data_IF_673437691985
#
_entry.id   IF_673437691985
#
_cell.length_a   1.000
_cell.length_b   1.000
_cell.length_c   1.000
_cell.angle_alpha   90.00
_cell.angle_beta   90.00
_cell.angle_gamma   90.00
#
_symmetry.space_group_name_H-M   'P 1'
#
loop_
_entity.id
_entity.type
_entity.pdbx_description
1 polymer ?
#
# COMPACT_ATOMS: atom_id res chain seq x y z
N UNK A 1 29.25 -27.49 20.71
CA UNK A 1 30.01 -26.61 20.06
C UNK A 1 29.48 -24.98 19.72
N UNK A 2 29.80 -24.02 20.23
CA UNK A 2 29.50 -22.85 20.35
C UNK A 2 29.99 -21.81 18.58
N UNK A 3 28.62 -21.60 17.76
CA UNK A 3 28.98 -21.10 17.03
C UNK A 3 29.22 -19.45 17.18
N UNK A 4 30.49 -18.95 17.31
CA UNK A 4 31.02 -17.63 17.29
C UNK A 4 30.37 -17.03 15.63
N UNK A 5 28.96 -16.57 15.81
CA UNK A 5 28.63 -15.44 14.91
C UNK A 5 28.82 -14.24 15.03
N UNK A 6 29.86 -13.61 13.73
CA UNK A 6 30.50 -12.72 13.90
C UNK A 6 29.05 -11.42 13.44
N UNK A 7 29.14 -10.51 14.12
CA UNK A 7 27.63 -9.37 13.60
C UNK A 7 27.84 -9.22 12.10
N UNK A 8 26.65 -8.65 12.54
CA UNK A 8 26.23 -8.39 10.13
C UNK A 8 27.30 -6.88 10.54
N UNK A 9 27.68 -7.53 9.43
CA UNK A 9 28.56 -6.10 8.40
C UNK A 9 27.30 -4.18 8.28
N UNK A 10 26.38 -4.84 8.04
CA UNK A 10 25.05 -4.01 7.74
C UNK A 10 24.01 -4.41 8.19
N UNK A 11 22.80 -3.56 8.51
CA UNK A 11 21.20 -3.79 8.51
C UNK A 11 20.81 -3.25 7.63
N UNK A 12 19.59 -3.46 6.76
CA UNK A 12 18.72 -2.75 5.75
C UNK A 12 17.27 -3.06 6.28
N UNK A 13 16.68 -2.05 6.67
CA UNK A 13 15.43 -1.70 6.76
C UNK A 13 14.43 -2.00 5.28
N UNK A 14 13.21 -2.37 5.59
CA UNK A 14 11.91 -1.73 5.24
C UNK A 14 11.19 -1.08 5.10
N UNK A 15 11.47 -0.12 4.50
CA UNK A 15 10.19 1.02 4.58
C UNK A 15 8.97 0.82 5.53
N UNK A 16 7.88 0.18 4.52
CA UNK A 16 6.71 -0.08 5.17
C UNK A 16 6.07 -1.02 6.03
N UNK A 17 5.49 -0.98 7.38
CA UNK A 17 5.65 -1.88 8.32
C UNK A 17 6.79 -2.27 9.40
N UNK A 18 8.09 -1.39 8.89
CA UNK A 18 9.03 -1.78 9.94
C UNK A 18 9.26 -0.88 10.15
N UNK A 19 9.33 0.92 9.37
CA UNK A 19 10.27 2.48 9.93
C UNK A 19 8.95 3.02 10.04
N UNK A 20 7.73 2.67 9.04
CA UNK A 20 6.60 3.44 9.39
C UNK A 20 5.36 2.65 8.94
N UNK A 21 4.64 3.62 9.28
CA UNK A 21 2.85 2.80 9.30
C UNK A 21 2.32 2.57 8.56
N UNK A 22 2.84 1.26 7.46
CA UNK A 22 1.89 1.19 6.93
C UNK A 22 0.63 0.14 7.11
N UNK A 23 -0.63 0.66 7.10
CA UNK A 23 -1.81 -0.55 7.35
C UNK A 23 -2.59 -0.46 6.75
N UNK A 24 -2.63 -0.48 5.27
CA UNK A 24 -3.46 -0.21 4.16
C UNK A 24 -4.46 -0.40 4.29
N UNK A 25 -5.07 -1.73 5.27
CA UNK A 25 -6.63 -2.03 5.55
C UNK A 25 -7.20 -1.25 6.58
N UNK A 26 -6.71 -0.89 7.73
CA UNK A 26 -6.70 0.30 8.54
C UNK A 26 -6.85 1.66 7.80
N UNK A 27 -6.50 2.32 6.84
CA UNK A 27 -6.64 3.23 5.75
C UNK A 27 -7.79 2.76 5.45
N UNK A 28 -8.16 2.45 4.62
CA UNK A 28 -8.77 1.95 3.91
C UNK A 28 -10.38 2.07 4.78
N UNK A 29 -10.20 1.39 5.73
CA UNK A 29 -11.50 1.81 6.49
C UNK A 29 -11.87 3.46 7.01
N UNK A 30 -10.89 3.67 7.56
CA UNK A 30 -10.86 4.85 7.48
C UNK A 30 -11.33 5.97 6.49
N UNK A 31 -10.75 5.86 5.12
CA UNK A 31 -11.09 6.47 4.70
C UNK A 31 -12.18 6.07 3.52
N UNK A 32 -13.03 5.18 3.72
CA UNK A 32 -13.39 4.57 2.58
C UNK A 32 -14.76 3.27 3.31
N UNK A 33 -15.31 3.68 4.32
CA UNK A 33 -16.21 3.39 5.29
C UNK A 33 -17.62 2.47 4.51
N UNK A 34 -17.27 2.78 3.93
CA UNK A 34 -18.81 2.56 3.09
C UNK A 34 -18.33 1.55 2.07
N UNK A 35 -17.32 1.39 1.76
CA UNK A 35 -16.66 0.08 0.74
C UNK A 35 -16.00 -0.68 1.73
N UNK A 36 -15.49 -0.72 2.78
CA UNK A 36 -14.91 -1.70 3.88
C UNK A 36 -15.19 -1.50 5.02
N UNK A 37 -16.68 -2.12 5.43
CA UNK A 37 -16.88 -1.85 7.25
C UNK A 37 -16.68 -2.74 8.06
N UNK A 38 -15.68 -3.79 7.46
CA UNK A 38 -15.07 -5.33 8.34
C UNK A 38 -13.64 -5.44 8.17
N UNK A 39 -13.11 -6.21 8.71
CA UNK A 39 -11.83 -6.07 8.13
C UNK A 39 -11.46 -6.92 7.03
N UNK A 40 -12.42 -7.95 6.82
CA UNK A 40 -12.46 -8.54 5.53
C UNK A 40 -12.53 -7.71 4.19
N UNK A 41 -13.59 -6.88 4.25
CA UNK A 41 -13.63 -5.99 3.04
C UNK A 41 -12.23 -5.13 2.87
N UNK A 42 -12.22 -4.83 3.90
CA UNK A 42 -10.82 -3.61 3.81
C UNK A 42 -9.50 -4.40 3.38
N UNK A 43 -9.53 -5.75 3.51
CA UNK A 43 -7.86 -6.32 3.33
C UNK A 43 -8.46 -7.05 1.68
N UNK A 44 -9.50 -7.09 1.39
CA UNK A 44 -9.92 -7.64 0.14
C UNK A 44 -10.11 -6.17 -1.11
N UNK A 45 -10.45 -5.19 -0.23
CA UNK A 45 -10.12 -4.05 -1.36
C UNK A 45 -8.71 -3.78 -1.17
N UNK A 46 -7.58 -4.08 -0.08
CA UNK A 46 -6.07 -3.54 -0.40
C UNK A 46 -5.59 -4.70 -1.22
N UNK A 47 -6.11 -5.54 -1.43
CA UNK A 47 -5.73 -6.42 -1.96
C UNK A 47 -5.94 -6.35 -3.74
N UNK A 48 -7.33 -5.35 -4.01
CA UNK A 48 -7.41 -4.95 -5.08
C UNK A 48 -6.80 -4.19 -5.94
N UNK A 49 -6.86 -2.92 -4.72
CA UNK A 49 -5.86 -1.85 -5.05
C UNK A 49 -5.02 -1.68 -5.77
N UNK A 50 -3.52 -2.43 -4.38
CA UNK A 50 -2.43 -2.67 -4.31
C UNK A 50 -1.90 -3.55 -4.91
N UNK A 51 -2.68 -4.84 -5.24
CA UNK A 51 -1.82 -5.80 -6.06
C UNK A 51 -0.82 -6.33 -5.56
N UNK A 52 -0.45 -6.53 -4.13
CA UNK A 52 0.62 -7.15 -3.29
C UNK A 52 1.80 -6.93 -3.85
N UNK A 53 1.99 -5.65 -4.45
CA UNK A 53 3.32 -5.56 -5.36
C UNK A 53 4.00 -6.67 -6.15
N UNK A 54 2.99 -7.39 -6.70
CA UNK A 54 3.01 -8.08 -8.01
C UNK A 54 3.66 -7.57 -9.13
N UNK A 55 4.98 -7.82 -9.69
CA UNK A 55 5.36 -7.20 -10.52
C UNK A 55 4.51 -6.60 -12.04
N UNK A 56 4.31 -5.77 -12.72
CA UNK A 56 3.66 -5.60 -13.41
C UNK A 56 2.02 -5.03 -12.83
N UNK A 57 2.14 -4.75 -12.12
CA UNK A 57 0.68 -4.55 -11.05
C UNK A 57 0.79 -2.70 -11.17
N UNK A 58 -0.36 -1.83 -11.16
CA UNK A 58 -0.47 -0.68 -11.15
C UNK A 58 0.00 0.20 -10.42
N UNK A 59 0.10 -0.74 -9.27
CA UNK A 59 1.27 -0.14 -7.69
C UNK A 59 2.72 -0.14 -8.71
N UNK A 60 2.79 -1.28 -8.29
CA UNK A 60 4.59 -1.60 -9.02
C UNK A 60 5.19 -0.86 -10.11
N UNK A 61 4.25 -0.27 -10.80
CA UNK A 61 4.83 0.58 -12.14
C UNK A 61 4.94 1.72 -11.58
N UNK A 62 3.82 2.06 -10.74
CA UNK A 62 3.47 4.00 -10.21
C UNK A 62 5.18 3.67 -8.67
N UNK A 63 5.40 2.73 -8.56
CA UNK A 63 6.43 2.48 -7.46
C UNK A 63 7.93 2.65 -7.93
N UNK A 64 7.81 2.24 -9.70
CA UNK A 64 9.15 2.25 -10.44
C UNK A 64 9.48 2.85 -10.69
N UNK A 65 8.24 3.86 -10.72
CA UNK A 65 8.63 5.44 -11.64
C UNK A 65 7.91 5.44 -13.22
N UNK A 66 7.35 3.93 -13.58
CA UNK A 66 6.90 4.52 -14.98
C UNK A 66 5.44 5.04 -15.23
N UNK A 67 4.33 4.64 -14.10
CA UNK A 67 3.39 5.20 -14.07
C UNK A 67 3.23 6.60 -13.42
N UNK A 68 2.96 7.75 -13.44
CA UNK A 68 2.45 8.86 -12.70
C UNK A 68 1.05 8.61 -12.35
N UNK A 69 1.03 9.51 -10.79
CA UNK A 69 0.39 9.55 -9.91
C UNK A 69 -1.58 9.01 -10.27
N UNK A 70 -1.55 10.03 -11.23
CA UNK A 70 -2.77 9.94 -12.00
C UNK A 70 -3.24 9.13 -12.77
N UNK A 71 -2.11 8.23 -13.64
CA UNK A 71 -2.59 7.17 -14.23
C UNK A 71 -2.38 6.16 -13.59
N UNK A 72 -1.79 6.27 -12.77
CA UNK A 72 -2.51 5.00 -11.28
C UNK A 72 -3.43 5.00 -10.97
N UNK A 73 -3.95 6.17 -10.60
CA UNK A 73 -5.45 6.32 -9.89
C UNK A 73 -6.41 5.64 -11.25
N UNK A 74 -5.86 6.41 -12.50
CA UNK A 74 -7.50 5.99 -13.45
C UNK A 74 -7.36 4.31 -13.65
N UNK A 75 -6.14 3.73 -13.87
CA UNK A 75 -5.84 2.53 -13.76
C UNK A 75 -6.47 1.18 -12.80
N UNK A 76 -6.65 2.13 -11.96
CA UNK A 76 -6.82 1.14 -10.58
C UNK A 76 -8.47 1.57 -10.66
N UNK A 77 -9.34 2.81 -10.54
CA UNK A 77 -10.49 2.84 -11.06
C UNK A 77 -11.16 2.14 -12.06
N UNK A 78 -10.03 1.91 -13.33
CA UNK A 78 -10.96 1.24 -14.26
C UNK A 78 -11.12 0.04 -14.10
N UNK A 79 -9.83 -0.68 -13.55
CA UNK A 79 -9.89 -2.09 -13.31
C UNK A 79 -10.26 -3.12 -12.34
N UNK A 80 -10.70 -1.99 -11.04
CA UNK A 80 -11.86 -2.23 -9.96
C UNK A 80 -13.09 -1.82 -9.88
N UNK A 81 -13.62 -1.19 -11.00
CA UNK A 81 -14.69 -0.57 -10.84
C UNK A 81 -15.29 0.44 -9.93
N UNK A 82 -13.80 0.72 -9.18
CA UNK A 82 -14.13 1.55 -8.09
C UNK A 82 -14.73 3.56 -8.75
N UNK A 83 -15.39 4.30 -8.04
CA UNK A 83 -15.61 5.62 -8.25
C UNK A 83 -13.85 6.34 -8.23
N UNK A 84 -13.62 7.20 -9.21
CA UNK A 84 -12.47 7.95 -9.16
C UNK A 84 -12.06 8.48 -8.48
N UNK A 85 -12.98 9.46 -7.51
CA UNK A 85 -13.91 10.24 -6.14
C UNK A 85 -12.46 9.17 -4.88
N UNK A 86 -12.99 7.89 -5.26
CA UNK A 86 -12.96 7.00 -3.77
C UNK A 86 -11.30 6.78 -3.74
N UNK A 87 -10.83 6.12 -5.10
CA UNK A 87 -9.44 5.97 -5.53
C UNK A 87 -8.73 7.23 -5.03
N UNK A 88 -9.01 8.20 -5.57
CA UNK A 88 -8.27 9.73 -5.21
C UNK A 88 -8.31 10.12 -3.76
N UNK A 89 -9.28 9.56 -3.05
CA UNK A 89 -9.32 10.14 -1.53
C UNK A 89 -8.61 9.00 -0.87
N UNK A 90 -8.54 7.62 -1.13
CA UNK A 90 -7.46 6.52 -0.79
C UNK A 90 -6.15 7.29 -1.15
N UNK A 91 -5.56 7.16 -2.11
CA UNK A 91 -4.39 7.77 -2.74
C UNK A 91 -3.50 8.70 -1.82
N UNK A 92 -5.15 9.92 -1.85
CA UNK A 92 -4.54 11.78 -1.12
C UNK A 92 -4.00 10.89 0.40
N UNK A 93 -4.81 10.24 1.05
CA UNK A 93 -4.48 10.29 2.51
C UNK A 93 -3.27 8.81 2.74
N UNK A 94 -3.05 8.29 1.68
CA UNK A 94 -1.35 7.92 2.09
C UNK A 94 -0.54 8.57 2.35
N UNK A 95 -0.07 9.80 1.96
CA UNK A 95 1.31 10.49 2.43
C UNK A 95 1.37 10.67 3.84
N UNK A 96 -0.23 11.20 4.68
CA UNK A 96 -0.09 11.87 5.43
C UNK A 96 -0.50 10.32 6.71
N UNK A 97 -0.55 8.84 6.00
CA UNK A 97 -0.83 7.73 6.88
C UNK A 97 0.22 7.39 6.98
N UNK A 98 1.93 7.88 6.42
CA UNK A 98 2.96 7.29 6.61
C UNK A 98 3.38 8.08 7.83
N UNK A 99 3.54 7.36 9.09
CA UNK A 99 3.88 8.10 9.79
C UNK A 99 5.14 7.43 10.55
N UNK A 100 5.77 7.84 11.05
CA UNK A 100 7.07 7.01 11.82
C UNK A 100 6.58 6.21 12.77
N UNK A 101 7.10 4.82 13.33
CA UNK A 101 6.56 3.89 14.24
C UNK A 101 7.21 3.98 15.38
#
# INVERSE_FOLDING_TARGET
>A
MAQDTLPPQAVVFDFGGVLFNWQPSRLIQSVLPHLARDDEQALGLAARVFQSFVPGSDWSEFDRGALTWDETRERIASRTGLASQDVHSLMAAIPPHLAPM
#
